data_IF_237897241244
#
_entry.id   IF_237897241244
#
_cell.length_a   1.000
_cell.length_b   1.000
_cell.length_c   1.000
_cell.angle_alpha   90.00
_cell.angle_beta   90.00
_cell.angle_gamma   90.00
#
_symmetry.space_group_name_H-M   'P 1'
#
loop_
_entity.id
_entity.type
_entity.pdbx_description
1 polymer ?
#
# COMPACT_ATOMS: atom_id res chain seq x y z
N UNK A 1 -7.91 28.19 37.32
CA UNK A 1 -7.45 27.89 36.50
C UNK A 1 -7.26 26.54 35.46
N UNK A 2 -8.13 25.87 36.21
CA UNK A 2 -8.23 24.40 35.38
C UNK A 2 -9.11 23.92 34.23
N UNK A 3 -10.09 24.58 33.97
CA UNK A 3 -11.10 24.97 33.20
C UNK A 3 -10.56 24.83 31.74
N UNK A 4 -9.59 25.57 30.93
CA UNK A 4 -8.75 25.83 30.41
C UNK A 4 -7.52 24.68 30.29
N UNK A 5 -7.11 24.11 30.76
CA UNK A 5 -6.16 23.16 30.58
C UNK A 5 -6.98 21.50 30.25
N UNK A 6 -8.20 21.26 30.74
CA UNK A 6 -9.44 20.11 30.31
C UNK A 6 -9.74 20.20 28.62
N UNK A 7 -9.98 21.75 28.19
CA UNK A 7 -10.51 22.17 27.02
C UNK A 7 -9.43 21.93 25.95
N UNK A 8 -8.39 22.07 26.39
CA UNK A 8 -7.22 21.53 25.10
C UNK A 8 -6.74 19.77 25.11
N UNK A 9 -6.91 19.51 26.36
CA UNK A 9 -6.75 18.18 26.34
C UNK A 9 -7.88 17.10 25.50
N UNK A 10 -9.43 17.86 25.54
CA UNK A 10 -10.27 17.47 24.97
C UNK A 10 -10.17 17.94 23.46
N UNK A 11 -9.90 18.78 22.99
CA UNK A 11 -9.44 18.91 21.35
C UNK A 11 -8.34 18.47 20.98
N UNK A 12 -7.29 18.07 21.65
CA UNK A 12 -6.35 17.45 21.35
C UNK A 12 -6.90 15.57 20.91
N UNK A 13 -7.47 15.04 21.98
CA UNK A 13 -8.21 14.13 21.91
C UNK A 13 -9.12 14.12 20.52
N UNK A 14 -9.88 14.81 20.05
CA UNK A 14 -10.93 15.15 19.35
C UNK A 14 -10.23 15.06 17.73
N UNK A 15 -8.63 16.06 17.51
CA UNK A 15 -7.92 15.87 16.50
C UNK A 15 -7.66 14.93 16.33
N UNK A 16 -7.06 14.12 17.40
CA UNK A 16 -6.13 12.21 16.72
C UNK A 16 -7.24 11.76 16.50
N UNK A 17 -8.55 11.99 16.88
CA UNK A 17 -9.79 10.93 16.51
C UNK A 17 -9.86 10.92 14.92
N UNK A 18 -10.03 12.42 14.81
CA UNK A 18 -10.52 13.21 13.42
C UNK A 18 -9.31 12.73 12.52
N UNK A 19 -8.11 12.32 13.11
CA UNK A 19 -6.43 12.49 11.95
C UNK A 19 -7.34 11.10 11.93
N UNK A 20 -7.35 10.31 12.87
CA UNK A 20 -7.21 8.76 12.97
C UNK A 20 -8.90 8.25 11.34
N UNK A 21 -9.61 9.08 11.68
CA UNK A 21 -10.94 9.41 10.60
C UNK A 21 -10.73 9.46 9.44
N UNK A 22 -9.65 10.32 8.62
CA UNK A 22 -8.79 10.70 7.79
C UNK A 22 -7.89 9.94 7.26
N UNK A 23 -7.56 8.57 7.70
CA UNK A 23 -6.43 7.42 7.75
C UNK A 23 -7.12 6.39 7.24
N UNK A 24 -8.31 6.67 7.64
CA UNK A 24 -9.14 5.44 7.73
C UNK A 24 -10.12 5.16 6.59
N UNK A 25 -10.52 6.86 5.35
CA UNK A 25 -11.19 7.03 4.60
C UNK A 25 -10.22 6.56 2.96
N UNK A 26 -9.27 6.30 3.35
CA UNK A 26 -8.19 6.63 2.09
C UNK A 26 -7.72 5.21 1.64
N UNK A 27 -8.59 4.51 0.87
CA UNK A 27 -8.26 2.96 0.27
C UNK A 27 -6.48 2.53 -0.45
N UNK A 28 -5.85 2.16 -0.18
CA UNK A 28 -4.45 1.78 -0.30
C UNK A 28 -4.42 1.35 -1.51
N UNK A 29 -3.97 2.07 -2.67
CA UNK A 29 -3.73 1.28 -3.99
C UNK A 29 -2.53 0.56 -4.48
N UNK A 30 -3.03 -0.83 -4.25
CA UNK A 30 -1.78 -1.99 -4.70
C UNK A 30 -1.52 -2.15 -5.99
N UNK A 31 -0.26 -1.79 -6.72
CA UNK A 31 -0.05 -2.28 -7.92
C UNK A 31 -0.15 -3.48 -8.26
N UNK A 32 -0.78 -4.52 -8.73
CA UNK A 32 -0.56 -6.05 -8.93
C UNK A 32 -0.34 -6.24 -10.79
N UNK A 33 0.92 -7.08 -10.10
CA UNK A 33 1.56 -7.63 -11.89
C UNK A 33 0.44 -8.71 -12.64
N UNK A 34 0.06 -8.38 -13.58
CA UNK A 34 -1.47 -8.89 -14.21
C UNK A 34 -0.55 -10.47 -15.22
N UNK A 35 1.05 -10.02 -15.24
CA UNK A 35 1.66 -10.89 -16.68
C UNK A 35 1.88 -12.11 -15.83
N UNK A 36 1.48 -13.23 -16.85
CA UNK A 36 1.43 -14.18 -16.31
C UNK A 36 2.44 -15.50 -16.27
N UNK A 37 3.79 -14.42 -16.48
CA UNK A 37 5.23 -15.62 -16.29
C UNK A 37 5.68 -15.67 -15.15
N UNK A 38 5.08 -15.49 -13.88
CA UNK A 38 5.54 -15.81 -12.85
C UNK A 38 3.92 -16.10 -11.70
N UNK A 39 3.23 -17.16 -11.81
CA UNK A 39 2.12 -17.74 -11.22
C UNK A 39 2.30 -18.02 -9.85
N UNK A 40 3.79 -18.33 -9.38
CA UNK A 40 3.54 -18.74 -7.87
C UNK A 40 3.92 -18.06 -6.91
N UNK A 41 4.05 -16.71 -7.29
CA UNK A 41 4.00 -15.41 -6.54
C UNK A 41 3.04 -14.97 -6.60
N UNK A 42 2.29 -14.70 -7.76
CA UNK A 42 1.26 -13.98 -7.65
C UNK A 42 0.31 -14.10 -9.04
N UNK A 43 -0.98 -14.69 -9.09
CA UNK A 43 -1.75 -14.69 -10.16
C UNK A 43 -2.70 -13.85 -10.22
N UNK A 44 -2.46 -12.73 -10.68
CA UNK A 44 -3.87 -11.79 -10.96
C UNK A 44 -4.76 -11.40 -12.07
N UNK A 45 -6.00 -11.63 -11.94
CA UNK A 45 -6.47 -11.50 -13.37
C UNK A 45 -7.34 -9.99 -12.90
N UNK A 46 -7.30 -9.47 -14.54
CA UNK A 46 -8.25 -8.58 -14.54
C UNK A 46 -10.16 -8.91 -15.13
N UNK A 47 -11.19 -9.07 -14.62
CA UNK A 47 -11.97 -8.92 -15.26
C UNK A 47 -12.98 -7.86 -15.85
N UNK A 48 -12.58 -7.78 -17.24
CA UNK A 48 -13.12 -6.40 -17.67
C UNK A 48 -14.28 -5.97 -17.99
N UNK A 49 -15.14 -6.78 -17.15
CA UNK A 49 -16.84 -6.74 -17.42
C UNK A 49 -17.15 -6.42 -16.21
N UNK A 50 -16.89 -6.84 -15.06
CA UNK A 50 -16.64 -6.13 -13.66
C UNK A 50 -16.34 -4.80 -12.89
N UNK A 51 -15.23 -4.70 -14.09
CA UNK A 51 -13.72 -3.52 -13.92
C UNK A 51 -13.14 -3.92 -12.44
N UNK A 52 -13.18 -5.47 -12.05
CA UNK A 52 -12.70 -5.78 -10.50
C UNK A 52 -11.37 -6.71 -11.01
N UNK A 53 -10.20 -6.41 -10.28
CA UNK A 53 -8.99 -7.44 -10.50
C UNK A 53 -8.86 -8.47 -9.36
N UNK A 54 -8.47 -9.09 -9.46
CA UNK A 54 -8.38 -10.53 -8.25
C UNK A 54 -6.82 -10.70 -8.86
N UNK A 55 -6.64 -11.10 -7.25
CA UNK A 55 -5.04 -11.60 -7.40
C UNK A 55 -5.09 -12.67 -5.80
N UNK A 56 -4.08 -14.14 -6.76
CA UNK A 56 -4.01 -14.99 -5.28
C UNK A 56 -2.35 -15.47 -5.67
N UNK A 57 -2.12 -15.82 -5.13
CA UNK A 57 -0.40 -16.36 -4.93
C UNK A 57 0.31 -16.12 -3.23
N UNK A 58 1.58 -16.70 -3.13
CA UNK A 58 1.91 -16.77 -2.00
C UNK A 58 2.10 -15.18 -1.00
N UNK A 59 2.45 -14.13 -2.22
CA UNK A 59 3.12 -12.86 -2.05
C UNK A 59 1.53 -12.51 -1.40
N UNK A 60 0.58 -12.57 -2.02
CA UNK A 60 -0.72 -12.20 -1.92
C UNK A 60 -1.62 -12.85 -0.52
N UNK A 61 -1.28 -14.17 0.04
CA UNK A 61 -1.91 -14.55 1.38
C UNK A 61 -0.97 -14.04 2.26
N UNK A 62 0.45 -13.99 2.22
CA UNK A 62 1.39 -12.74 2.98
C UNK A 62 0.89 -11.49 3.10
N UNK A 63 0.27 -10.48 2.50
CA UNK A 63 -0.57 -9.59 2.16
C UNK A 63 -1.67 -9.30 2.91
N UNK A 64 -2.39 -10.17 2.77
CA UNK A 64 -3.62 -10.18 3.56
C UNK A 64 -3.46 -10.62 5.06
N UNK A 65 -2.46 -11.15 5.39
CA UNK A 65 -2.14 -11.88 6.30
C UNK A 65 -1.73 -10.68 7.06
N UNK A 66 -0.39 -10.10 6.97
CA UNK A 66 -0.42 -8.65 7.33
C UNK A 66 -1.48 -7.99 7.78
N UNK A 67 -2.30 -7.28 6.50
CA UNK A 67 -3.30 -6.65 6.88
C UNK A 67 -4.51 -6.84 8.12
N UNK A 68 -4.36 -8.33 7.66
CA UNK A 68 -5.63 -8.37 8.95
C UNK A 68 -4.99 -8.55 10.12
N UNK A 69 -3.22 -8.45 10.38
CA UNK A 69 -2.83 -8.40 11.79
C UNK A 69 -2.79 -6.88 12.22
N UNK A 70 -3.38 -5.77 11.19
CA UNK A 70 -3.17 -4.58 11.89
C UNK A 70 -4.06 -4.27 13.25
N UNK A 71 -4.22 -3.78 13.80
CA UNK A 71 -5.70 -3.51 15.00
C UNK A 71 -6.35 -2.55 14.37
N UNK A 72 -6.39 -2.07 12.89
CA UNK A 72 -7.68 -0.96 12.51
C UNK A 72 -7.69 -1.70 10.73
N UNK A 73 -9.00 -1.92 10.24
CA UNK A 73 -9.40 -1.89 8.98
C UNK A 73 -8.47 -1.66 7.69
N UNK A 74 -7.90 -1.70 7.16
CA UNK A 74 -7.17 -1.20 6.12
C UNK A 74 -7.68 -1.49 4.57
N UNK A 75 -8.63 -0.39 4.25
CA UNK A 75 -9.19 -0.73 2.85
C UNK A 75 -8.14 -0.45 1.74
N UNK A 76 -8.26 -1.66 0.58
CA UNK A 76 -7.56 -1.16 -0.14
C UNK A 76 -8.21 -1.62 -1.57
N UNK A 77 -7.01 -1.30 -2.95
CA UNK A 77 -7.89 -1.84 -4.31
C UNK A 77 -6.92 -2.29 -4.62
N UNK A 78 -6.93 -3.25 -5.42
CA UNK A 78 -5.84 -3.69 -6.60
C UNK A 78 -6.04 -2.98 -8.12
N UNK A 79 -4.96 -2.29 -8.56
CA UNK A 79 -4.63 -1.37 -9.68
C UNK A 79 -4.01 -2.92 -10.56
N UNK A 80 -4.61 -3.30 -11.67
CA UNK A 80 -3.95 -4.11 -12.15
C UNK A 80 -2.84 -3.82 -12.90
N UNK A 81 -1.60 -4.40 -13.56
CA UNK A 81 -0.61 -3.74 -14.38
C UNK A 81 0.02 -4.98 -15.14
N UNK A 82 -1.01 -4.58 -16.55
CA UNK A 82 -0.84 -5.60 -17.78
C UNK A 82 0.40 -5.47 -18.80
N UNK A 83 0.88 -3.75 -18.76
CA UNK A 83 1.51 -3.62 -19.28
C UNK A 83 2.65 -2.59 -19.33
N UNK A 84 4.10 -2.62 -19.43
CA UNK A 84 5.44 -1.58 -18.85
C UNK A 84 6.07 -2.40 -18.60
N UNK A 85 7.32 -1.90 -18.05
CA UNK A 85 8.37 -2.77 -17.04
C UNK A 85 8.33 -2.46 -15.45
N UNK A 86 9.30 -2.91 -14.98
CA UNK A 86 8.99 -3.08 -13.32
C UNK A 86 10.08 -1.40 -13.09
N UNK A 87 10.55 -0.85 -13.46
CA UNK A 87 10.61 0.41 -13.17
C UNK A 87 9.58 1.78 -13.71
N UNK A 88 8.74 1.70 -14.65
CA UNK A 88 7.30 2.18 -14.95
C UNK A 88 6.32 1.62 -13.85
N UNK A 89 6.52 0.84 -13.21
CA UNK A 89 5.51 0.57 -11.55
C UNK A 89 6.63 1.20 -10.37
N UNK A 90 7.41 1.61 -10.31
CA UNK A 90 8.53 1.74 -9.37
C UNK A 90 8.04 3.45 -9.50
N UNK A 91 8.34 3.65 -11.04
CA UNK A 91 7.85 5.33 -11.17
C UNK A 91 6.31 5.61 -10.80
N UNK A 92 5.81 4.54 -10.64
CA UNK A 92 3.93 4.75 -10.89
C UNK A 92 3.71 5.05 -8.59
N UNK A 93 4.75 4.40 -8.09
CA UNK A 93 4.99 4.46 -6.69
C UNK A 93 5.28 5.68 -6.71
N UNK A 94 6.45 6.52 -6.88
CA UNK A 94 7.03 7.41 -6.71
C UNK A 94 6.09 9.11 -6.98
N UNK A 95 5.75 9.06 -8.23
CA UNK A 95 4.22 9.96 -8.73
C UNK A 95 3.23 9.99 -7.66
N UNK A 96 3.10 8.90 -6.48
CA UNK A 96 2.22 8.57 -5.95
C UNK A 96 0.84 8.13 -6.59
N UNK A 97 0.98 7.55 -7.83
CA UNK A 97 -0.46 6.95 -8.50
C UNK A 97 -1.41 5.82 -7.70
N UNK A 98 -0.15 4.63 -7.35
CA UNK A 98 -0.31 3.73 -6.18
C UNK A 98 0.80 3.80 -5.09
N UNK A 99 0.02 3.15 -4.21
CA UNK A 99 0.65 3.63 -2.49
C UNK A 99 1.90 2.01 -2.28
N UNK A 100 1.84 0.63 -3.33
CA UNK A 100 2.68 -0.17 -2.98
C UNK A 100 2.73 -0.82 -4.39
N UNK A 101 3.40 -2.16 -4.36
CA UNK A 101 3.41 -3.17 -5.22
C UNK A 101 3.01 -4.08 -4.84
N UNK A 102 2.51 -5.51 -5.38
CA UNK A 102 2.75 -6.38 -5.33
C UNK A 102 2.52 -7.79 -6.16
N UNK A 103 4.08 -8.54 -6.02
CA UNK A 103 4.57 -9.07 -7.22
C UNK A 103 6.01 -9.76 -6.65
N UNK A 104 6.71 -10.12 -7.66
CA UNK A 104 8.05 -10.96 -7.21
C UNK A 104 8.66 -9.64 -7.53
N UNK A 105 9.25 -8.80 -6.36
CA UNK A 105 9.87 -8.11 -6.62
C UNK A 105 11.22 -8.44 -5.97
N UNK A 106 12.05 -8.71 -7.63
CA UNK A 106 13.74 -8.76 -7.21
C UNK A 106 14.05 -7.76 -7.95
N UNK A 107 14.14 -6.88 -6.02
CA UNK A 107 15.35 -5.70 -6.34
C UNK A 107 16.92 -6.44 -6.14
N UNK A 108 16.56 -5.60 -7.36
CA UNK A 108 18.53 -5.74 -8.03
C UNK A 108 18.99 -4.86 -7.37
N UNK A 109 19.99 -5.46 -6.15
CA UNK A 109 21.01 -4.08 -5.31
C UNK A 109 21.55 -3.76 -6.55
N UNK A 110 21.72 -2.79 -7.29
CA UNK A 110 22.46 -1.92 -7.52
C UNK A 110 22.64 -0.83 -6.42
N UNK A 111 23.82 -0.55 -5.69
CA UNK A 111 24.24 -0.23 -4.54
C UNK A 111 24.00 1.28 -4.12
N UNK A 112 23.42 2.16 -4.94
CA UNK A 112 22.45 3.79 -5.03
C UNK A 112 20.81 2.84 -4.98
N UNK A 113 20.36 2.41 -5.05
CA UNK A 113 18.97 1.42 -4.97
C UNK A 113 18.91 1.59 -3.51
N UNK A 114 19.48 0.68 -2.81
CA UNK A 114 19.18 0.30 -1.68
C UNK A 114 19.25 1.66 -0.74
N UNK A 115 19.71 2.72 -0.66
CA UNK A 115 19.79 3.90 -0.04
C UNK A 115 18.87 4.80 0.02
N UNK A 116 18.48 4.66 -1.30
CA UNK A 116 17.17 5.68 -1.61
C UNK A 116 15.82 5.24 -1.13
N UNK A 117 15.62 3.59 -0.98
CA UNK A 117 14.64 3.03 -0.85
C UNK A 117 14.57 2.59 0.44
N UNK A 118 15.64 2.51 1.40
CA UNK A 118 15.82 2.21 2.78
C UNK A 118 15.21 3.87 3.71
N UNK A 119 15.33 4.97 3.32
CA UNK A 119 15.07 6.20 3.06
C UNK A 119 13.29 6.33 3.34
N UNK A 120 12.91 5.35 2.02
CA UNK A 120 11.71 6.09 2.00
C UNK A 120 10.98 4.88 2.91
N UNK A 121 11.61 4.32 3.37
CA UNK A 121 10.41 3.04 4.12
C UNK A 121 10.86 3.58 5.43
N UNK A 122 12.15 4.51 6.38
CA UNK A 122 12.03 4.53 7.03
C UNK A 122 11.74 6.15 7.57
N UNK A 123 11.43 6.74 6.36
CA UNK A 123 10.65 8.62 6.65
C UNK A 123 8.94 8.41 6.92
N UNK A 124 8.87 6.84 6.59
CA UNK A 124 7.43 6.65 7.60
C UNK A 124 7.20 6.04 8.64
N UNK A 125 8.15 5.59 9.66
CA UNK A 125 8.06 5.47 11.19
C UNK A 125 8.90 6.41 11.64
#
# INVERSE_FOLDING_TARGET
>A
MMVHKHTKIVLLLLILILLSLQVFCKKLKVGALTRRKFKYFIDAAHDNQKNVTTATGFSVDVFHTCIHALPYEVQYELIPFATGSYDDLIKKVYVKEIDAIMGDSTFLRTDLSMSTLQRLILTWV
#
